data_IF_369039916304
#
_entry.id   IF_369039916304
#
_cell.length_a   1.000
_cell.length_b   1.000
_cell.length_c   1.000
_cell.angle_alpha   90.00
_cell.angle_beta   90.00
_cell.angle_gamma   90.00
#
_symmetry.space_group_name_H-M   'P 1'
#
loop_
_entity.id
_entity.type
_entity.pdbx_description
1 polymer ?
#
# COMPACT_ATOMS: atom_id res chain seq x y z
N UNK A 1 -6.89 -5.39 30.88
CA UNK A 1 -6.29 -4.11 30.59
C UNK A 1 -4.91 -3.55 30.71
N UNK A 2 -3.44 -4.39 30.97
CA UNK A 2 -2.49 -4.12 31.05
C UNK A 2 -1.96 -4.33 30.00
N UNK A 3 -2.23 -5.33 28.78
CA UNK A 3 -2.18 -5.74 27.67
C UNK A 3 -2.71 -4.76 26.84
N UNK A 4 -3.64 -4.36 26.40
CA UNK A 4 -3.99 -2.95 25.91
C UNK A 4 -3.76 -1.56 26.11
N UNK A 5 -2.89 -1.48 27.48
CA UNK A 5 -2.17 -0.54 28.01
C UNK A 5 -0.61 0.07 26.63
N UNK A 6 -0.78 -1.60 27.14
CA UNK A 6 1.16 -1.63 26.28
C UNK A 6 0.79 -1.86 24.68
N UNK A 7 0.21 -2.63 23.88
CA UNK A 7 -0.43 -2.10 22.98
C UNK A 7 -0.18 -0.77 22.08
N UNK A 8 -1.16 0.00 22.85
CA UNK A 8 -1.78 1.06 22.80
C UNK A 8 -0.53 2.21 23.03
N UNK A 9 0.28 2.43 23.81
CA UNK A 9 1.75 2.83 23.83
C UNK A 9 2.54 2.57 22.63
N UNK A 10 2.66 1.14 22.53
CA UNK A 10 3.82 0.92 20.95
C UNK A 10 2.97 1.24 20.05
N UNK A 11 2.08 1.06 19.55
CA UNK A 11 1.61 1.81 18.09
C UNK A 11 1.34 3.30 18.83
N UNK A 12 1.01 3.96 19.43
CA UNK A 12 1.05 5.25 19.83
C UNK A 12 2.83 5.51 19.44
N UNK A 13 3.95 5.14 19.76
CA UNK A 13 5.17 5.29 19.70
C UNK A 13 5.66 5.16 18.12
N UNK A 14 5.34 4.01 17.52
CA UNK A 14 5.69 3.88 16.50
C UNK A 14 4.43 4.69 15.47
N UNK A 15 3.44 5.32 15.87
CA UNK A 15 3.03 6.29 14.96
C UNK A 15 3.88 7.36 14.93
N UNK A 16 4.44 7.93 16.39
CA UNK A 16 5.04 9.45 16.34
C UNK A 16 6.50 8.91 15.70
N UNK A 17 6.97 7.96 15.44
CA UNK A 17 8.44 7.55 14.68
C UNK A 17 8.01 7.61 13.67
N UNK A 18 6.66 7.05 13.18
CA UNK A 18 6.60 7.40 11.45
C UNK A 18 6.20 8.60 11.09
N UNK A 19 5.98 9.43 11.51
CA UNK A 19 5.22 11.05 12.05
C UNK A 19 6.96 11.53 11.46
N UNK A 20 8.05 11.61 12.69
CA UNK A 20 9.25 12.08 12.10
C UNK A 20 9.76 11.57 11.33
N UNK A 21 9.85 10.21 11.07
CA UNK A 21 10.26 10.14 9.74
C UNK A 21 9.84 10.63 8.88
N UNK A 22 8.43 11.08 8.44
CA UNK A 22 8.40 11.30 7.18
C UNK A 22 8.70 13.08 7.19
N UNK A 23 8.34 13.30 8.42
CA UNK A 23 9.24 14.55 8.20
C UNK A 23 10.55 14.78 7.61
N UNK A 24 11.80 13.98 8.29
CA UNK A 24 12.71 13.77 7.72
C UNK A 24 12.59 13.20 6.35
N UNK A 25 11.68 12.29 6.22
CA UNK A 25 11.83 12.54 4.51
C UNK A 25 11.54 13.52 3.52
N UNK A 26 10.50 14.38 4.22
CA UNK A 26 10.06 15.57 3.14
C UNK A 26 11.26 16.57 3.30
N UNK A 27 12.33 16.77 4.21
CA UNK A 27 13.56 17.66 4.32
C UNK A 27 14.34 16.88 3.29
N UNK A 28 13.99 16.23 3.27
CA UNK A 28 15.07 15.04 2.02
C UNK A 28 14.49 15.43 0.77
N UNK A 29 13.39 15.30 0.69
CA UNK A 29 12.86 15.54 -0.63
C UNK A 29 13.06 16.93 -1.61
N UNK A 30 12.90 18.03 -0.54
CA UNK A 30 12.88 19.38 -0.83
C UNK A 30 14.76 19.38 -0.96
N UNK A 31 15.45 18.72 0.20
CA UNK A 31 17.30 18.98 -0.87
C UNK A 31 17.31 18.11 -1.78
N UNK A 32 16.55 17.59 -2.68
CA UNK A 32 17.37 16.63 -3.51
C UNK A 32 16.46 17.10 -4.67
N UNK A 33 15.04 17.02 -4.72
CA UNK A 33 13.97 17.64 -5.71
C UNK A 33 13.98 19.50 -5.92
N UNK A 34 13.72 19.83 -4.74
CA UNK A 34 13.25 21.37 -4.68
C UNK A 34 11.75 21.43 -5.35
N UNK A 35 11.54 22.53 -6.15
CA UNK A 35 9.95 22.76 -7.05
C UNK A 35 10.62 22.69 -8.60
N UNK A 36 10.79 21.61 -9.16
CA UNK A 36 11.29 21.02 -10.05
C UNK A 36 10.00 20.34 -10.95
N UNK A 37 10.48 20.39 -11.85
CA UNK A 37 9.50 19.51 -13.39
C UNK A 37 9.39 18.12 -12.71
N UNK A 38 10.57 17.76 -12.29
CA UNK A 38 10.66 16.06 -12.00
C UNK A 38 10.17 15.88 -10.23
N UNK A 39 9.79 16.76 -9.73
CA UNK A 39 9.63 16.56 -8.40
C UNK A 39 7.83 16.78 -8.01
N UNK A 40 7.22 17.45 -9.11
CA UNK A 40 6.27 17.45 -9.98
C UNK A 40 5.55 16.39 -10.57
N UNK A 41 6.12 15.82 -11.59
CA UNK A 41 6.08 14.55 -12.11
C UNK A 41 5.94 13.44 -11.39
N UNK A 42 6.88 13.69 -10.03
CA UNK A 42 7.14 12.48 -9.19
C UNK A 42 5.76 12.57 -8.09
N UNK A 43 5.21 13.75 -8.17
CA UNK A 43 4.42 13.68 -7.40
C UNK A 43 2.90 13.40 -7.36
N UNK A 44 2.57 14.13 -9.14
CA UNK A 44 1.71 13.60 -10.03
C UNK A 44 1.19 11.92 -10.14
N UNK A 45 2.92 11.20 -10.54
CA UNK A 45 2.91 10.06 -10.59
C UNK A 45 2.33 9.14 -8.87
N UNK A 46 2.84 9.58 -7.95
CA UNK A 46 2.63 8.98 -6.67
C UNK A 46 1.32 9.12 -5.50
N UNK A 47 0.88 9.92 -6.53
CA UNK A 47 -0.60 9.61 -6.08
C UNK A 47 -1.17 8.62 -6.48
N UNK A 48 -1.21 8.09 -7.46
CA UNK A 48 -1.68 7.06 -8.23
C UNK A 48 -1.70 5.56 -7.44
N UNK A 49 -0.48 5.00 -7.01
CA UNK A 49 -0.60 4.24 -6.20
C UNK A 49 -0.97 4.58 -4.31
N UNK A 50 -0.91 6.25 -4.01
CA UNK A 50 -1.40 6.43 -2.81
C UNK A 50 -2.78 6.14 -2.59
N UNK A 51 -3.38 6.31 -3.54
CA UNK A 51 -4.97 6.50 -3.60
C UNK A 51 -5.50 5.18 -3.72
N UNK A 52 -4.93 4.05 -3.90
CA UNK A 52 -5.25 2.84 -4.26
C UNK A 52 -4.86 2.11 -2.63
N UNK A 53 -3.74 2.76 -1.98
CA UNK A 53 -2.99 2.41 -0.82
C UNK A 53 -4.20 3.12 0.26
N UNK A 54 -4.39 4.05 -0.02
CA UNK A 54 -5.96 4.31 1.30
C UNK A 54 -7.27 3.51 0.93
N UNK A 55 -7.08 3.46 -0.09
CA UNK A 55 -8.72 2.70 -0.64
C UNK A 55 -8.67 1.47 0.17
N UNK A 56 -7.88 0.60 -0.17
CA UNK A 56 -7.13 -0.61 0.00
C UNK A 56 -6.55 -1.01 1.71
N UNK A 57 -5.45 -0.26 1.77
CA UNK A 57 -4.85 -0.47 3.51
C UNK A 57 -5.82 0.28 4.39
N UNK A 58 -6.17 1.69 4.24
CA UNK A 58 -6.62 2.46 5.38
C UNK A 58 -7.90 2.46 5.19
N UNK A 59 -8.49 1.48 4.27
CA UNK A 59 -10.06 1.42 4.09
C UNK A 59 -10.72 0.13 3.87
N UNK A 60 -11.58 -0.07 3.18
CA UNK A 60 -12.63 -0.29 2.67
C UNK A 60 -12.15 -2.03 2.87
N UNK A 61 -10.87 -2.76 2.33
CA UNK A 61 -10.54 -3.93 2.81
C UNK A 61 -9.98 -4.56 3.99
N UNK A 62 -9.51 -3.69 5.09
CA UNK A 62 -9.26 -3.69 6.49
C UNK A 62 -10.75 -4.17 7.63
N UNK A 63 -11.58 -2.84 6.72
CA UNK A 63 -13.04 -2.84 7.01
C UNK A 63 -13.48 -4.20 7.15
N UNK A 64 -13.42 -4.66 6.03
CA UNK A 64 -14.34 -5.84 5.41
C UNK A 64 -13.76 -7.15 5.50
N UNK A 65 -12.34 -7.68 5.92
CA UNK A 65 -11.64 -8.68 6.06
C UNK A 65 -12.09 -8.99 7.79
N UNK A 66 -11.39 -8.19 8.07
CA UNK A 66 -11.40 -8.28 9.81
C UNK A 66 -12.80 -8.90 10.18
N UNK A 67 -13.90 -8.58 10.25
CA UNK A 67 -14.51 -9.02 10.98
C UNK A 67 -15.16 -10.54 10.20
N UNK A 68 -14.89 -10.98 8.94
CA UNK A 68 -15.10 -12.08 8.18
C UNK A 68 -14.14 -12.56 9.28
N UNK A 69 -13.33 -12.48 8.90
CA UNK A 69 -11.93 -13.43 9.75
C UNK A 69 -11.84 -13.36 10.97
N UNK A 70 -12.52 -12.84 11.89
CA UNK A 70 -12.54 -12.63 13.30
C UNK A 70 -13.40 -13.82 13.71
N UNK A 71 -14.94 -13.50 12.51
CA UNK A 71 -15.81 -14.84 13.03
C UNK A 71 -15.37 -15.83 13.11
N UNK A 72 -14.55 -16.36 11.68
CA UNK A 72 -14.10 -17.35 11.38
C UNK A 72 -13.26 -18.08 12.30
N UNK A 73 -12.09 -17.56 12.75
CA UNK A 73 -11.13 -17.62 13.94
C UNK A 73 -11.81 -18.09 15.19
N UNK A 74 -13.00 -17.06 15.25
CA UNK A 74 -13.74 -17.25 16.70
C UNK A 74 -14.75 -18.74 16.51
N UNK A 75 -15.31 -19.15 15.53
CA UNK A 75 -16.32 -20.27 15.16
C UNK A 75 -15.60 -21.52 14.92
N UNK A 76 -14.03 -21.44 13.95
CA UNK A 76 -13.17 -22.41 14.12
C UNK A 76 -12.18 -22.42 15.11
N UNK A 77 -12.45 -23.75 15.85
CA UNK A 77 -11.12 -24.03 16.68
C UNK A 77 -10.26 -24.81 15.90
N UNK A 78 -10.14 -25.27 14.64
CA UNK A 78 -9.31 -25.42 13.74
C UNK A 78 -9.03 -24.46 12.81
N UNK A 79 -7.67 -24.51 13.00
CA UNK A 79 -6.70 -23.80 11.70
C UNK A 79 -7.20 -23.75 10.39
N UNK A 80 -7.61 -24.97 9.44
CA UNK A 80 -7.88 -25.53 7.75
C UNK A 80 -8.30 -24.23 7.40
N UNK A 81 -9.70 -23.69 8.24
CA UNK A 81 -10.74 -23.27 7.81
C UNK A 81 -10.15 -21.48 7.63
N UNK A 82 -9.87 -21.09 8.38
CA UNK A 82 -9.26 -19.29 8.35
C UNK A 82 -8.14 -19.29 7.86
N UNK A 83 -7.05 -20.53 7.31
CA UNK A 83 -6.06 -20.61 6.67
C UNK A 83 -6.92 -20.62 4.62
N UNK A 84 -8.34 -21.30 4.47
CA UNK A 84 -8.34 -21.27 3.39
C UNK A 84 -9.03 -20.09 2.83
N UNK A 85 -9.63 -19.53 3.87
CA UNK A 85 -10.43 -18.16 3.18
C UNK A 85 -9.03 -16.81 3.52
N UNK A 86 -8.51 -17.07 3.97
CA UNK A 86 -7.18 -16.19 3.53
C UNK A 86 -6.18 -16.07 2.81
N UNK A 87 -6.23 -17.67 2.20
CA UNK A 87 -5.54 -17.29 1.35
C UNK A 87 -6.00 -17.62 0.05
N UNK A 88 -7.61 -17.64 -0.27
CA UNK A 88 -8.32 -17.53 -1.30
C UNK A 88 -8.74 -16.12 -1.49
N UNK A 89 -8.85 -14.95 -0.23
CA UNK A 89 -8.96 -13.78 -0.54
C UNK A 89 -7.61 -13.21 -1.16
N UNK A 90 -6.47 -13.61 -0.56
CA UNK A 90 -5.03 -13.35 -0.84
C UNK A 90 -4.92 -13.51 -2.10
N UNK A 91 -5.38 -14.64 -2.71
CA UNK A 91 -4.72 -15.00 -4.32
C UNK A 91 -6.51 -14.60 -5.33
N UNK A 92 -7.02 -13.88 -4.85
CA UNK A 92 -7.78 -13.54 -5.31
C UNK A 92 -7.56 -11.68 -5.52
N UNK A 93 -6.81 -11.00 -4.58
CA UNK A 93 -6.64 -9.50 -4.14
C UNK A 93 -4.63 -9.92 -5.18
N UNK A 94 -4.12 -11.21 -5.17
CA UNK A 94 -3.30 -11.02 -6.02
C UNK A 94 -3.39 -10.65 -7.52
N UNK A 95 -4.27 -11.70 -7.89
CA UNK A 95 -4.90 -11.56 -9.19
C UNK A 95 -5.29 -10.21 -9.66
N UNK A 96 -5.94 -9.64 -8.91
CA UNK A 96 -6.84 -8.46 -9.52
C UNK A 96 -5.42 -7.25 -9.34
N UNK A 97 -5.00 -7.64 -8.43
CA UNK A 97 -3.59 -5.87 -8.44
C UNK A 97 -2.37 -6.27 -9.69
N UNK A 98 -2.12 -7.80 -9.70
CA UNK A 98 -1.35 -7.87 -11.17
C UNK A 98 -2.00 -7.14 -12.16
N UNK A 99 -3.15 -8.02 -12.57
CA UNK A 99 -4.10 -7.49 -13.99
C UNK A 99 -3.99 -5.91 -13.74
N UNK A 100 -4.41 -5.07 -12.53
CA UNK A 100 -4.30 -3.90 -12.78
C UNK A 100 -2.78 -3.03 -12.96
N UNK A 101 -1.75 -3.64 -12.13
CA UNK A 101 -0.28 -3.44 -12.49
C UNK A 101 -0.47 -3.49 -13.76
N UNK A 102 -0.52 -4.70 -14.63
CA UNK A 102 -0.13 -4.60 -16.40
C UNK A 102 -1.03 -3.82 -16.98
N UNK A 103 -2.26 -3.45 -16.47
CA UNK A 103 -2.68 -2.47 -17.13
C UNK A 103 -2.65 -1.04 -16.93
N UNK A 104 -2.40 -0.49 -16.05
CA UNK A 104 -1.90 0.69 -16.10
C UNK A 104 -0.46 0.76 -16.29
N UNK A 105 0.39 0.07 -16.10
CA UNK A 105 1.43 -0.07 -16.88
C UNK A 105 1.75 0.28 -17.96
N UNK A 106 0.91 -0.13 -18.78
CA UNK A 106 0.75 0.00 -20.77
C UNK A 106 -0.39 1.28 -20.86
N UNK A 107 -1.40 1.41 -19.69
CA UNK A 107 -2.33 2.69 -20.11
C UNK A 107 -1.70 3.95 -19.36
N UNK A 108 -0.38 4.03 -18.64
CA UNK A 108 0.01 5.04 -18.08
C UNK A 108 -0.27 6.48 -18.76
N UNK A 109 0.01 6.63 -19.51
CA UNK A 109 0.06 7.94 -20.45
C UNK A 109 -1.62 8.60 -20.12
N UNK A 110 -2.28 7.93 -20.71
CA UNK A 110 -3.74 8.18 -20.06
C UNK A 110 -4.20 8.34 -18.95
N UNK A 111 -3.68 7.92 -17.96
CA UNK A 111 -3.69 7.66 -16.60
C UNK A 111 -3.48 9.32 -16.15
N UNK A 112 -2.24 9.49 -16.78
CA UNK A 112 -1.57 10.86 -16.68
C UNK A 112 -2.41 12.35 -17.03
N UNK A 113 -2.46 11.87 -18.23
CA UNK A 113 -3.60 13.01 -19.26
C UNK A 113 -4.40 13.11 -18.55
N UNK A 114 -5.58 12.31 -17.48
CA UNK A 114 -6.58 12.52 -17.24
C UNK A 114 -6.27 13.39 -15.39
N UNK A 115 -5.18 12.80 -15.00
CA UNK A 115 -5.00 13.34 -13.76
C UNK A 115 -3.84 14.82 -13.70
N UNK A 116 -2.92 14.95 -14.46
CA UNK A 116 -1.98 16.47 -14.58
C UNK A 116 -2.66 16.61 -16.50
N UNK A 117 -3.68 16.99 -16.51
CA UNK A 117 -4.07 17.75 -18.01
C UNK A 117 -3.25 18.78 -18.17
N UNK A 118 -2.45 19.49 -17.26
CA UNK A 118 -1.62 20.73 -17.73
C UNK A 118 -0.21 20.32 -18.21
N UNK A 119 -0.06 18.70 -17.59
CA UNK A 119 1.54 18.71 -18.16
C UNK A 119 1.33 18.00 -19.76
N UNK A 120 0.09 17.95 -20.07
CA UNK A 120 0.29 18.05 -21.63
C UNK A 120 0.64 19.01 -23.13
N UNK A 121 0.92 20.31 -22.04
CA UNK A 121 1.72 21.83 -22.50
C UNK A 121 3.12 21.42 -22.58
N UNK A 122 3.91 21.05 -21.10
CA UNK A 122 5.21 20.18 -20.93
C UNK A 122 5.38 19.01 -21.16
N UNK A 123 5.66 18.44 -22.37
CA UNK A 123 5.78 17.41 -22.71
C UNK A 123 7.25 16.59 -21.68
N UNK A 124 7.92 17.64 -21.18
CA UNK A 124 9.29 16.40 -20.31
C UNK A 124 8.49 16.43 -19.12
N UNK A 125 7.72 16.95 -18.38
CA UNK A 125 6.84 17.00 -16.96
C UNK A 125 5.63 15.27 -17.53
N UNK A 126 5.51 15.71 -18.10
CA UNK A 126 4.57 14.51 -18.90
C UNK A 126 5.20 12.97 -19.20
N UNK A 127 6.29 13.06 -20.25
CA UNK A 127 7.21 11.96 -19.89
C UNK A 127 7.49 11.27 -19.00
N UNK A 128 8.35 12.25 -17.75
CA UNK A 128 8.82 12.00 -16.51
C UNK A 128 7.94 11.10 -15.79
N UNK A 129 6.02 12.10 -15.62
CA UNK A 129 5.25 11.34 -14.95
C UNK A 129 4.84 10.21 -15.25
N UNK A 130 4.98 10.24 -16.33
CA UNK A 130 4.30 8.31 -17.22
C UNK A 130 5.35 7.16 -16.67
N UNK A 131 6.64 8.27 -17.19
CA UNK A 131 7.79 6.89 -16.71
C UNK A 131 8.08 6.66 -15.32
N UNK A 132 7.67 7.69 -14.05
CA UNK A 132 7.48 7.34 -12.59
C UNK A 132 6.49 6.93 -12.16
N UNK A 133 5.43 6.76 -12.93
CA UNK A 133 4.11 5.92 -13.05
C UNK A 133 4.60 4.72 -12.71
N UNK A 134 4.73 4.30 -14.17
CA UNK A 134 5.29 2.98 -14.36
C UNK A 134 6.08 1.81 -13.77
N UNK A 135 6.88 2.90 -13.04
CA UNK A 135 7.58 2.73 -12.12
C UNK A 135 7.33 1.78 -10.32
N UNK A 136 6.55 3.03 -10.18
CA UNK A 136 5.73 3.05 -9.24
C UNK A 136 4.72 1.97 -8.56
N UNK A 137 3.85 1.96 -10.26
CA UNK A 137 2.53 1.50 -9.83
C UNK A 137 2.44 -0.18 -9.18
N UNK A 138 3.56 -0.63 -9.73
CA UNK A 138 3.52 -2.16 -9.06
C UNK A 138 4.01 -2.15 -7.48
N UNK A 139 4.23 -1.52 -7.30
CA UNK A 139 3.74 -0.92 -5.60
C UNK A 139 2.46 -1.91 -5.17
N UNK A 140 1.43 -1.30 -6.00
CA UNK A 140 0.04 -1.98 -5.70
C UNK A 140 0.09 -3.46 -5.09
N UNK A 141 0.90 -3.79 -5.90
CA UNK A 141 0.96 -5.21 -5.40
C UNK A 141 1.08 -5.71 -4.23
N UNK A 142 2.61 -5.14 -3.78
CA UNK A 142 3.17 -5.25 -2.53
C UNK A 142 2.30 -4.50 -1.06
N UNK A 143 1.29 -3.73 -1.71
CA UNK A 143 0.79 -2.98 -0.81
C UNK A 143 -0.26 -3.30 -0.43
N UNK A 144 -1.39 -4.10 -1.19
CA UNK A 144 -2.42 -4.48 -0.75
C UNK A 144 -2.20 -5.94 0.17
N UNK A 145 -1.06 -6.48 -0.70
CA UNK A 145 -0.43 -7.77 0.52
C UNK A 145 -0.12 -7.09 1.97
N UNK A 146 0.44 -6.26 2.16
CA UNK A 146 0.54 -5.62 3.68
C UNK A 146 -0.71 -5.41 4.26
N UNK A 147 -1.58 -4.60 3.08
CA UNK A 147 -2.67 -4.55 4.32
C UNK A 147 -3.70 -5.82 4.32
N UNK A 148 -3.44 -6.76 3.58
CA UNK A 148 -4.26 -8.37 3.77
C UNK A 148 -3.08 -8.92 4.93
N UNK A 149 -1.97 -8.75 4.98
CA UNK A 149 -1.17 -9.35 6.54
C UNK A 149 -1.61 -8.54 7.76
N UNK A 150 -1.54 -7.21 7.60
CA UNK A 150 -1.43 -6.58 8.80
C UNK A 150 -3.26 -6.90 9.20
N UNK A 151 -4.04 -7.04 8.10
CA UNK A 151 -5.85 -7.48 8.43
C UNK A 151 -5.48 -8.52 9.72
N UNK A 152 -4.96 -9.46 9.27
CA UNK A 152 -5.10 -10.82 9.67
C UNK A 152 -3.89 -10.89 11.31
N UNK A 153 -2.90 -10.14 11.24
CA UNK A 153 -2.34 -9.67 12.88
C UNK A 153 -2.79 -9.20 13.38
N UNK A 154 -4.06 -8.05 12.75
CA UNK A 154 -4.85 -7.46 14.04
C UNK A 154 -6.10 -8.40 14.16
N UNK A 155 -6.13 -9.11 13.89
CA UNK A 155 -7.14 -10.21 14.02
C UNK A 155 -6.57 -10.85 15.77
N UNK A 156 -5.28 -11.26 15.41
CA UNK A 156 -4.29 -11.98 16.56
C UNK A 156 -3.59 -10.46 17.67
N UNK A 157 -4.55 -9.38 17.44
CA UNK A 157 -4.17 -8.38 18.45
C UNK A 157 -2.89 -7.71 18.61
N UNK A 158 -1.90 -8.36 17.23
CA UNK A 158 -0.77 -7.64 17.52
C UNK A 158 -0.70 -6.64 16.21
N UNK A 159 -1.34 -5.66 16.60
CA UNK A 159 -1.26 -4.08 15.74
C UNK A 159 -0.08 -3.12 15.46
N UNK A 160 0.86 -3.74 16.59
CA UNK A 160 2.21 -2.99 16.65
C UNK A 160 2.64 -3.29 14.92
N UNK A 161 3.08 -4.01 14.97
CA UNK A 161 3.59 -4.52 13.35
C UNK A 161 3.14 -3.85 12.33
N UNK A 162 1.46 -3.99 12.07
CA UNK A 162 1.15 -2.68 11.27
C UNK A 162 1.50 -1.00 11.13
N UNK A 163 1.46 -0.94 12.86
CA UNK A 163 1.85 0.34 12.79
C UNK A 163 3.13 1.18 12.88
N UNK A 164 4.04 0.27 11.92
CA UNK A 164 5.45 0.22 12.00
C UNK A 164 5.43 0.34 10.33
N UNK A 165 4.67 -0.37 9.70
CA UNK A 165 4.90 -0.31 8.08
C UNK A 165 4.91 0.90 7.30
N UNK A 166 4.21 2.29 8.03
CA UNK A 166 4.83 3.56 6.84
C UNK A 166 5.73 4.09 7.12
N UNK A 167 6.77 3.73 8.49
CA UNK A 167 7.92 4.26 8.58
C UNK A 167 9.08 3.32 7.82
N UNK A 168 8.63 2.32 7.40
CA UNK A 168 9.22 1.66 6.57
C UNK A 168 9.74 2.16 5.18
N UNK A 169 8.48 2.61 4.88
CA UNK A 169 8.67 3.50 3.41
C UNK A 169 9.32 4.74 3.61
N UNK A 170 8.94 5.53 4.45
CA UNK A 170 9.38 6.94 5.15
C UNK A 170 11.08 6.51 4.79
N UNK A 171 11.97 5.21 5.25
CA UNK A 171 12.98 5.17 5.27
C UNK A 171 13.85 4.77 4.24
N UNK A 172 12.71 3.71 3.26
CA UNK A 172 13.48 3.64 1.78
C UNK A 172 13.23 4.56 1.08
N UNK A 173 12.67 5.84 1.20
CA UNK A 173 12.40 7.11 0.93
C UNK A 173 13.64 8.00 1.22
N UNK A 174 14.20 7.96 2.03
CA UNK A 174 15.54 8.76 2.68
C UNK A 174 16.77 7.98 2.50
N UNK A 175 16.63 6.72 2.65
CA UNK A 175 17.87 5.77 2.03
C UNK A 175 17.69 5.74 0.01
N UNK A 176 16.88 5.84 -0.47
CA UNK A 176 16.67 6.04 -1.95
C UNK A 176 17.23 7.10 -2.45
N UNK A 177 16.58 8.34 -1.60
CA UNK A 177 17.57 9.93 -2.45
C UNK A 177 18.82 9.39 -1.92
N UNK A 178 19.43 9.13 -0.74
CA UNK A 178 21.05 9.36 -0.79
C UNK A 178 21.97 8.21 -1.03
N UNK A 179 21.40 7.31 -1.54
CA UNK A 179 22.41 6.31 -1.81
C UNK A 179 22.19 5.63 -3.68
N UNK A 180 21.08 6.68 -3.98
CA UNK A 180 20.46 5.64 -5.73
C UNK A 180 20.67 7.09 -6.13
N UNK A 181 20.53 8.33 -5.66
CA UNK A 181 20.45 9.64 -6.69
C UNK A 181 21.68 10.00 -7.46
N UNK A 182 22.67 9.55 -6.84
CA UNK A 182 24.28 9.51 -8.04
C UNK A 182 24.11 8.52 -8.86
N UNK A 183 23.29 7.68 -9.02
CA UNK A 183 23.76 6.24 -9.84
C UNK A 183 22.83 6.28 -10.96
N UNK A 184 21.66 7.25 -11.05
CA UNK A 184 19.64 7.60 -12.00
C UNK A 184 20.17 9.03 -12.16
N UNK A 185 19.18 8.73 -13.35
CA UNK A 185 18.95 10.07 -13.96
C UNK A 185 18.76 11.47 -13.51
N UNK A 186 17.63 11.10 -12.28
CA UNK A 186 17.34 12.13 -11.47
C UNK A 186 17.16 11.48 -9.57
N UNK A 187 16.62 12.85 -8.77
CA UNK A 187 16.83 12.06 -7.56
C UNK A 187 15.01 11.66 -7.81
N UNK A 188 14.14 12.26 -9.10
CA UNK A 188 12.70 11.58 -9.20
C UNK A 188 12.88 10.02 -9.28
N UNK A 189 13.68 9.18 -10.60
CA UNK A 189 14.01 8.24 -10.49
C UNK A 189 14.26 7.20 -9.10
N UNK A 190 15.24 8.04 -8.50
CA UNK A 190 15.60 7.51 -6.89
C UNK A 190 14.84 7.18 -6.24
N UNK A 191 13.30 8.56 -6.01
CA UNK A 191 12.43 7.96 -5.18
C UNK A 191 11.41 7.32 -5.89
N UNK A 192 10.73 6.89 -7.19
CA UNK A 192 10.06 6.54 -8.02
C UNK A 192 11.12 4.44 -7.95
N UNK A 193 11.77 4.40 -7.45
CA UNK A 193 12.41 3.12 -6.88
C UNK A 193 12.59 2.95 -5.37
N UNK A 194 12.57 4.14 -4.81
CA UNK A 194 12.35 3.94 -3.78
C UNK A 194 11.10 3.64 -3.16
N UNK A 195 9.91 4.09 -3.27
CA UNK A 195 8.63 3.76 -3.67
C UNK A 195 8.74 2.14 -3.61
N UNK A 196 8.89 1.36 -4.65
CA UNK A 196 9.11 0.02 -5.31
C UNK A 196 9.68 -1.08 -3.72
N UNK A 197 11.05 -0.13 -3.76
CA UNK A 197 12.09 -0.98 -2.54
C UNK A 197 10.91 -0.85 -1.54
N UNK A 198 10.54 0.39 -0.99
CA UNK A 198 10.00 0.28 -0.09
C UNK A 198 8.52 -0.52 0.29
N UNK A 199 8.15 -0.74 -1.23
CA UNK A 199 6.71 -2.14 -1.02
C UNK A 199 7.43 -3.34 -0.40
N UNK A 200 8.72 -3.88 -1.19
CA UNK A 200 9.32 -5.04 -1.17
C UNK A 200 9.17 -5.15 0.02
N UNK A 201 10.24 -4.47 0.78
CA UNK A 201 10.64 -4.43 2.07
C UNK A 201 9.39 -4.13 3.20
N UNK A 202 8.36 -3.14 3.03
CA UNK A 202 7.18 -3.75 3.66
C UNK A 202 6.15 -4.81 3.64
N UNK A 203 6.20 -5.33 2.69
CA UNK A 203 5.73 -7.39 2.39
C UNK A 203 6.39 -7.83 2.97
N UNK A 204 8.13 -8.03 2.87
CA UNK A 204 8.66 -9.23 3.62
C UNK A 204 8.78 -9.16 5.42
N UNK A 205 8.41 -7.65 5.69
CA UNK A 205 8.07 -7.44 7.37
C UNK A 205 6.47 -8.35 7.90
N UNK A 206 5.83 -7.62 6.72
CA UNK A 206 4.30 -7.65 6.99
C UNK A 206 4.52 -9.97 7.36
N UNK A 207 4.72 -10.34 5.83
CA UNK A 207 4.95 -11.80 5.66
C UNK A 207 5.72 -12.37 6.86
N UNK A 208 6.96 -12.00 7.50
CA UNK A 208 7.59 -12.36 8.52
C UNK A 208 6.98 -12.16 9.60
N UNK A 209 5.93 -11.37 9.91
CA UNK A 209 4.72 -11.23 10.93
C UNK A 209 3.38 -12.22 11.01
N UNK A 210 3.37 -12.33 10.07
CA UNK A 210 1.91 -13.61 9.76
C UNK A 210 2.88 -14.75 9.91
N UNK A 211 3.99 -15.42 9.71
CA UNK A 211 4.51 -16.59 9.65
C UNK A 211 3.77 -17.09 11.44
N UNK A 212 4.06 -16.25 12.30
CA UNK A 212 3.55 -16.52 13.57
C UNK A 212 2.24 -17.38 13.63
N UNK A 213 1.51 -17.07 13.21
CA UNK A 213 -0.03 -17.39 13.02
C UNK A 213 -0.11 -18.65 11.96
N UNK A 214 0.03 -18.25 10.70
CA UNK A 214 -0.09 -19.36 9.62
C UNK A 214 1.04 -19.34 8.65
N UNK A 215 1.30 -20.18 7.74
CA UNK A 215 2.13 -20.44 6.77
C UNK A 215 1.30 -19.98 5.17
N UNK A 216 1.31 -18.65 5.15
CA UNK A 216 0.64 -18.15 3.41
C UNK A 216 0.87 -19.29 2.32
N UNK A 217 -0.18 -19.83 1.81
CA UNK A 217 -0.03 -20.38 0.56
C UNK A 217 -0.54 -19.83 -0.76
N UNK A 218 0.06 -19.92 -1.74
CA UNK A 218 -0.63 -19.36 -3.10
C UNK A 218 -1.91 -20.60 -3.47
N UNK A 219 -3.19 -20.47 -3.63
CA UNK A 219 -4.20 -21.23 -4.06
C UNK A 219 -4.55 -20.99 -5.44
N UNK A 220 -5.39 -21.26 -6.17
CA UNK A 220 -6.37 -20.87 -7.17
C UNK A 220 -7.39 -20.39 -6.59
N UNK A 221 -8.07 -19.26 -6.97
CA UNK A 221 -9.29 -18.61 -5.91
C UNK A 221 -10.53 -19.47 -6.30
N UNK A 222 -11.43 -19.67 -5.65
CA UNK A 222 -12.54 -20.03 -5.37
C UNK A 222 -13.79 -19.53 -5.03
N UNK A 223 -14.69 -19.22 -4.99
CA UNK A 223 -16.37 -18.38 -5.07
C UNK A 223 -16.55 -18.97 -4.12
N UNK A 224 -16.51 -19.13 -2.46
CA UNK A 224 -16.71 -20.04 -1.80
C UNK A 224 -17.74 -18.71 -0.92
N UNK A 225 -19.01 -19.43 -0.12
CA UNK A 225 -19.97 -18.71 0.58
C UNK A 225 -19.06 -18.19 2.11
N UNK A 226 -17.79 -18.25 2.60
CA UNK A 226 -17.38 -17.27 3.22
C UNK A 226 -16.99 -16.11 2.36
N UNK A 227 -15.78 -16.38 1.40
CA UNK A 227 -15.96 -15.37 0.09
C UNK A 227 -17.43 -14.48 -0.27
N UNK A 228 -18.11 -15.06 -0.60
CA UNK A 228 -19.49 -14.45 -0.54
C UNK A 228 -19.94 -13.24 0.79
N UNK A 229 -19.60 -13.33 1.85
CA UNK A 229 -19.57 -12.86 3.00
C UNK A 229 -18.84 -11.39 2.95
N UNK A 230 -17.80 -11.48 2.48
CA UNK A 230 -16.53 -10.25 2.40
C UNK A 230 -17.18 -9.41 1.52
N UNK A 231 -17.94 -9.74 0.33
CA UNK A 231 -17.89 -8.75 -0.47
C UNK A 231 -19.05 -7.97 -0.32
N UNK A 232 -20.46 -7.85 0.61
CA UNK A 232 -20.95 -6.96 0.81
C UNK A 232 -20.28 -6.03 1.67
N UNK A 233 -19.25 -6.49 2.32
CA UNK A 233 -18.40 -5.71 3.32
C UNK A 233 -17.58 -4.46 2.66
N UNK A 234 -17.05 -5.44 1.28
CA UNK A 234 -15.84 -4.45 0.71
C UNK A 234 -16.48 -3.82 -0.20
N UNK A 235 -17.17 -4.13 -0.94
CA UNK A 235 -17.48 -3.20 -2.52
C UNK A 235 -18.61 -1.91 -1.94
N UNK A 236 -19.13 -1.46 -0.84
CA UNK A 236 -19.66 0.10 -0.59
C UNK A 236 -18.55 0.20 0.33
N UNK A 237 -17.64 -0.43 0.82
CA UNK A 237 -16.16 0.89 1.74
C UNK A 237 -15.50 0.97 0.46
N UNK A 238 -15.28 -0.03 -0.57
CA UNK A 238 -14.45 0.98 -1.95
C UNK A 238 -15.47 2.06 -2.26
N UNK A 239 -16.52 2.20 -2.52
CA UNK A 239 -17.24 3.38 -2.96
C UNK A 239 -16.78 4.56 -2.09
N UNK A 240 -17.33 3.88 -0.86
CA UNK A 240 -17.29 5.42 -0.04
C UNK A 240 -15.79 5.68 0.14
N UNK A 241 -14.60 4.79 0.40
CA UNK A 241 -13.07 5.11 0.50
C UNK A 241 -12.85 5.91 -0.95
N UNK A 242 -13.05 5.75 -1.83
CA UNK A 242 -12.59 5.80 -3.14
C UNK A 242 -13.65 7.09 -3.32
N UNK A 243 -15.01 7.31 -3.16
CA UNK A 243 -15.12 8.87 -3.56
C UNK A 243 -14.47 9.59 -2.21
N UNK A 244 -13.77 9.38 -1.40
CA UNK A 244 -13.20 10.57 -0.58
C UNK A 244 -12.14 10.98 -1.20
N UNK A 245 -11.24 9.58 -1.65
CA UNK A 245 -9.58 9.32 -1.91
C UNK A 245 -9.79 10.91 -3.19
N UNK A 246 -10.95 10.22 -4.32
CA UNK A 246 -10.79 11.11 -5.43
C UNK A 246 -11.25 12.33 -5.33
N UNK A 247 -11.97 13.07 -4.08
CA UNK A 247 -11.53 14.47 -3.69
C UNK A 247 -10.71 15.07 -3.63
N UNK A 248 -9.75 14.45 -2.75
CA UNK A 248 -8.75 14.51 -2.32
C UNK A 248 -7.79 14.85 -3.66
N UNK A 249 -7.98 14.24 -4.84
CA UNK A 249 -6.91 14.26 -5.73
C UNK A 249 -7.23 15.18 -6.74
N UNK A 250 -8.87 15.26 -7.20
CA UNK A 250 -9.13 16.42 -8.28
C UNK A 250 -9.17 17.73 -7.33
N UNK A 251 -9.93 17.80 -6.32
CA UNK A 251 -10.12 18.90 -5.12
C UNK A 251 -8.75 19.61 -4.54
#
# INVERSE_FOLDING_TARGET
>A
MRGLFQSFFTVSSYTTLSRVLGFIRDIFIAKYLGSTVTADAFFVAFRIPNFFRRVLAEGAYSAALIPVFSGIVLESKDDPEAADFVENTMSMLLIITVTLSVLFYFGMPYVIQVLAPGFSVNKEAFDLAVDFGKIIFPYLIFISLVAHFTSIVNVHEKFAAGAFVPAILNISFILSLFFLTPHLSSAGHALAYGVLIGGIAQFVFMYRAVLEFYKPRLRFPKINNKIKKFFPLFFPGIIGSGVIQLNIIIG
#
